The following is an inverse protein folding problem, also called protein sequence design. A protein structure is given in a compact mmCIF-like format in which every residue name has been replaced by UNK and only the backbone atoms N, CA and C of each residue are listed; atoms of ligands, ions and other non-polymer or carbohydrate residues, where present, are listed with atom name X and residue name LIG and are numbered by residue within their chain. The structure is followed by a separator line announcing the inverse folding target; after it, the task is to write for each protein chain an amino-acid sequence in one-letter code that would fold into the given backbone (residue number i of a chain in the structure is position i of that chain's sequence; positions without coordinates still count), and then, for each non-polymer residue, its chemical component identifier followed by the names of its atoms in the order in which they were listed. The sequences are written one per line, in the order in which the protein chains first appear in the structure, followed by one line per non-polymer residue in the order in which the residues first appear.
data_IF_802617567173
#
_entry.id   IF_802617567173
#
_cell.length_a   1.000
_cell.length_b   1.000
_cell.length_c   1.000
_cell.angle_alpha   90.00
_cell.angle_beta   90.00
_cell.angle_gamma   90.00
#
_symmetry.space_group_name_H-M   'P 1'
#
loop_
_entity.id
_entity.type
_entity.pdbx_description
1 polymer ?
#
# COMPACT_ATOMS: atom_id res chain seq x y z
N UNK A 1 38.76 -35.60 -10.93
CA UNK A 1 38.36 -34.05 -11.90
C UNK A 1 38.70 -32.99 -10.59
N UNK A 2 39.44 -31.97 -11.43
CA UNK A 2 39.58 -30.66 -10.74
C UNK A 2 38.77 -29.93 -10.76
N UNK A 3 38.13 -29.47 -9.68
CA UNK A 3 36.70 -28.37 -9.30
C UNK A 3 37.16 -26.77 -9.76
N UNK A 4 37.44 -26.74 -11.13
CA UNK A 4 38.19 -24.95 -11.27
C UNK A 4 37.03 -23.98 -10.44
N UNK A 5 35.37 -24.04 -10.75
CA UNK A 5 34.81 -22.97 -9.81
C UNK A 5 34.23 -24.04 -9.06
N UNK A 6 33.90 -23.15 -7.18
CA UNK A 6 33.08 -23.69 -6.45
C UNK A 6 32.09 -22.87 -5.81
N UNK A 7 31.80 -22.77 -6.14
CA UNK A 7 30.65 -21.76 -5.80
C UNK A 7 30.05 -21.81 -4.21
N UNK A 8 30.55 -22.47 -3.74
CA UNK A 8 30.05 -22.93 -2.34
C UNK A 8 31.16 -21.94 -1.34
N UNK A 9 32.28 -21.29 -2.13
CA UNK A 9 33.20 -20.76 -1.70
C UNK A 9 33.04 -19.18 -1.08
N UNK A 10 31.47 -19.08 -1.67
CA UNK A 10 30.93 -17.86 -1.06
C UNK A 10 29.76 -17.91 -0.55
N UNK A 11 29.69 -19.40 0.39
CA UNK A 11 28.35 -19.54 1.25
C UNK A 11 29.53 -19.67 2.62
N UNK A 12 30.65 -19.69 2.68
CA UNK A 12 31.41 -20.65 3.87
C UNK A 12 31.04 -19.91 4.89
N UNK A 13 31.19 -18.66 5.53
CA UNK A 13 30.89 -18.37 6.19
C UNK A 13 29.70 -16.87 5.96
N UNK A 14 28.89 -16.28 7.72
CA UNK A 14 28.38 -15.25 7.19
C UNK A 14 28.99 -13.50 6.60
N UNK A 15 30.29 -13.46 6.99
CA UNK A 15 30.84 -12.59 6.48
C UNK A 15 31.14 -12.38 4.84
N UNK A 16 31.30 -13.60 4.52
CA UNK A 16 31.38 -13.36 3.18
C UNK A 16 29.96 -13.72 2.60
N UNK A 17 29.23 -14.26 3.05
CA UNK A 17 27.17 -14.01 2.24
C UNK A 17 26.89 -12.55 2.15
N UNK A 18 27.50 -11.88 3.25
CA UNK A 18 27.11 -10.01 3.88
C UNK A 18 27.86 -9.64 2.30
N UNK A 19 28.87 -9.83 2.02
CA UNK A 19 29.76 -8.87 1.33
C UNK A 19 29.06 -9.53 -0.05
N UNK A 20 28.79 -10.63 -0.48
CA UNK A 20 28.33 -10.70 -1.91
C UNK A 20 26.55 -10.68 -2.13
N UNK A 21 25.98 -10.16 -0.91
CA UNK A 21 24.49 -9.50 -1.16
C UNK A 21 24.26 -8.91 -2.68
N UNK A 22 23.13 -9.47 -3.12
CA UNK A 22 22.99 -8.45 -4.26
C UNK A 22 21.66 -7.48 -3.73
N UNK A 23 20.88 -8.20 -2.99
CA UNK A 23 19.75 -6.93 -2.84
C UNK A 23 19.78 -6.75 -1.18
N UNK A 24 19.82 -5.33 -1.00
CA UNK A 24 19.85 -4.74 0.27
C UNK A 24 18.44 -4.19 0.60
N UNK A 25 18.21 -4.11 1.98
CA UNK A 25 16.96 -3.87 2.56
C UNK A 25 17.12 -2.26 3.26
N UNK A 26 16.61 -1.39 3.49
CA UNK A 26 16.60 -0.44 4.09
C UNK A 26 15.09 -0.02 5.16
N UNK A 27 15.15 0.15 6.26
CA UNK A 27 14.10 0.95 7.24
C UNK A 27 13.66 2.55 6.09
N UNK A 28 13.83 2.78 5.08
CA UNK A 28 13.85 3.67 4.47
C UNK A 28 12.61 3.08 3.27
N UNK A 29 13.31 2.25 3.05
CA UNK A 29 11.73 1.48 2.03
C UNK A 29 10.81 0.86 2.45
N UNK A 30 10.01 0.88 3.82
CA UNK A 30 9.29 0.42 4.47
C UNK A 30 8.01 1.35 4.67
N UNK A 31 6.76 1.08 4.31
CA UNK A 31 5.61 1.97 4.21
C UNK A 31 4.86 0.89 4.81
N UNK A 32 4.21 1.49 6.09
CA UNK A 32 3.53 0.91 7.10
C UNK A 32 2.19 1.27 7.49
N UNK A 33 0.88 0.30 6.72
CA UNK A 33 -0.23 0.88 6.33
C UNK A 33 -1.14 1.28 8.03
N UNK A 34 -1.77 2.39 7.92
CA UNK A 34 -2.38 2.38 9.61
C UNK A 34 -4.39 3.00 9.13
N UNK A 35 -5.17 2.27 10.06
CA UNK A 35 -6.59 2.72 9.54
C UNK A 35 -7.13 3.42 10.97
N UNK A 36 -7.35 4.57 9.91
CA UNK A 36 -8.09 5.20 10.81
C UNK A 36 -9.61 5.15 11.21
N UNK A 37 -10.26 5.15 12.43
CA UNK A 37 -12.00 4.92 12.56
C UNK A 37 -12.21 5.91 13.08
N UNK A 38 -13.25 7.16 12.27
CA UNK A 38 -13.61 8.19 12.70
C UNK A 38 -14.71 8.03 13.85
N UNK A 39 -15.34 6.85 13.97
CA UNK A 39 -15.97 6.02 15.17
C UNK A 39 -15.44 5.69 16.63
N UNK A 40 -14.41 6.07 16.81
CA UNK A 40 -13.57 4.91 17.49
C UNK A 40 -12.33 6.73 18.56
N UNK A 41 -12.88 5.75 20.18
CA UNK A 41 -11.57 7.02 20.36
C UNK A 41 -10.75 5.92 21.17
N UNK A 42 -8.77 6.33 20.99
CA UNK A 42 -8.08 5.29 21.39
C UNK A 42 -8.04 4.55 20.18
N UNK A 43 -7.24 3.18 20.44
CA UNK A 43 -7.50 1.96 19.44
C UNK A 43 -8.24 0.63 19.72
N UNK A 44 -8.62 0.18 18.97
CA UNK A 44 -9.33 -1.76 18.97
C UNK A 44 -8.17 -2.56 17.96
N UNK A 45 -7.97 -3.49 18.62
CA UNK A 45 -7.42 -4.88 17.92
C UNK A 45 -8.06 -4.87 16.17
N UNK A 46 -7.67 -5.37 15.14
CA UNK A 46 -8.42 -6.09 13.97
C UNK A 46 -8.01 -7.35 13.79
N UNK A 47 -9.42 -8.05 14.32
CA UNK A 47 -9.39 -9.26 14.12
C UNK A 47 -8.57 -10.15 13.30
N UNK A 48 -9.50 -9.95 11.64
CA UNK A 48 -8.25 -10.59 10.32
C UNK A 48 -7.09 -10.10 10.32
N UNK A 49 -6.88 -9.40 11.07
CA UNK A 49 -5.06 -8.97 11.20
C UNK A 49 -4.16 -8.94 12.33
N UNK A 50 -4.25 -9.70 13.08
CA UNK A 50 -3.26 -9.79 14.18
C UNK A 50 -2.27 -9.25 14.32
N UNK A 51 -1.98 -8.26 15.36
CA UNK A 51 -1.11 -7.51 15.82
C UNK A 51 -1.23 -6.04 15.37
N UNK A 52 -2.34 -5.80 14.46
CA UNK A 52 -3.09 -4.20 13.50
C UNK A 52 -4.18 -3.85 14.58
N UNK A 53 -4.30 -2.63 14.46
CA UNK A 53 -5.54 -1.89 15.03
C UNK A 53 -6.14 -0.74 14.12
N UNK A 54 -7.06 -0.89 14.23
CA UNK A 54 -8.14 0.80 13.87
C UNK A 54 -7.12 1.75 15.52
N UNK A 55 -7.30 3.33 14.87
CA UNK A 55 -7.05 3.86 15.99
C UNK A 55 -7.96 4.97 15.53
N UNK A 56 -8.34 5.25 16.24
CA UNK A 56 -8.81 6.86 16.87
C UNK A 56 -8.20 8.25 16.13
N UNK A 57 -8.76 8.86 16.01
CA UNK A 57 -8.44 10.45 15.57
C UNK A 57 -7.19 11.02 16.93
N UNK A 58 -7.76 10.85 17.54
CA UNK A 58 -7.30 10.76 18.61
C UNK A 58 -5.79 9.99 19.17
N UNK A 59 -5.87 8.97 18.60
CA UNK A 59 -5.26 7.80 18.98
C UNK A 59 -3.98 7.24 17.94
N UNK A 60 -4.27 8.47 17.09
CA UNK A 60 -3.39 7.85 15.73
C UNK A 60 -1.89 8.31 15.20
N UNK A 61 -1.52 9.09 16.88
CA UNK A 61 0.09 9.41 17.00
C UNK A 61 0.42 8.58 17.62
N UNK A 62 -0.55 7.47 18.33
CA UNK A 62 0.22 5.83 18.64
C UNK A 62 0.93 5.31 17.99
N UNK A 63 0.22 5.28 16.73
CA UNK A 63 0.53 4.46 15.62
C UNK A 63 2.12 5.20 15.45
N UNK A 64 2.57 6.50 14.41
CA UNK A 64 3.37 6.95 14.34
C UNK A 64 4.70 6.60 15.41
N UNK A 65 4.51 6.99 16.41
CA UNK A 65 5.61 6.58 17.82
C UNK A 65 5.78 5.35 17.79
N UNK A 66 5.04 4.62 17.24
CA UNK A 66 5.29 3.25 17.10
C UNK A 66 6.10 2.69 16.24
N UNK A 67 6.09 3.88 15.22
CA UNK A 67 6.54 3.12 13.75
C UNK A 67 8.28 3.87 14.35
N UNK A 68 8.05 5.42 14.53
CA UNK A 68 9.05 6.23 14.48
C UNK A 68 10.54 5.27 15.60
N UNK A 69 9.65 4.67 16.77
CA UNK A 69 10.57 4.05 17.41
C UNK A 69 11.17 2.42 16.86
N UNK A 70 10.37 1.95 15.53
CA UNK A 70 11.02 1.08 15.00
C UNK A 70 11.85 1.44 13.54
N UNK A 71 11.95 2.59 13.57
CA UNK A 71 12.70 2.97 12.80
C UNK A 71 12.41 3.44 11.35
N UNK A 72 10.54 3.40 11.30
CA UNK A 72 9.65 3.49 10.23
C UNK A 72 9.75 5.05 10.15
N UNK A 73 9.68 5.54 9.03
CA UNK A 73 8.98 7.19 8.76
C UNK A 73 8.06 7.39 8.11
N UNK A 74 7.59 6.40 7.26
CA UNK A 74 6.47 6.14 6.28
C UNK A 74 5.20 5.75 6.01
N UNK A 75 3.69 6.33 6.54
CA UNK A 75 2.98 5.01 6.47
C UNK A 75 2.02 5.36 5.58
N UNK A 76 1.09 4.96 4.93
CA UNK A 76 -0.29 5.07 4.06
C UNK A 76 -1.63 5.09 4.99
N UNK A 77 -2.42 5.54 4.85
CA UNK A 77 -3.63 5.88 5.69
C UNK A 77 -4.53 5.43 4.81
N UNK A 78 -5.85 4.51 5.50
CA UNK A 78 -6.72 4.36 4.95
C UNK A 78 -7.76 4.94 6.37
N UNK A 79 -9.13 5.52 5.58
CA UNK A 79 -9.94 6.08 6.47
C UNK A 79 -11.36 4.80 6.94
N UNK A 80 -11.87 4.93 7.49
CA UNK A 80 -13.26 4.23 8.29
C UNK A 80 -14.30 5.22 8.77
N UNK A 81 -14.99 6.20 7.50
CA UNK A 81 -16.25 7.01 8.21
C UNK A 81 -17.09 6.44 8.88
N UNK A 82 -17.77 7.64 9.53
CA UNK A 82 -18.58 7.39 10.18
C UNK A 82 -20.34 6.89 9.33
N UNK A 83 -20.21 8.02 8.36
CA UNK A 83 -21.18 7.50 7.63
C UNK A 83 -20.81 7.19 6.04
N UNK A 84 -21.76 6.98 5.44
CA UNK A 84 -21.42 6.12 4.08
C UNK A 84 -22.60 6.37 3.28
N UNK A 85 -22.62 7.44 2.04
CA UNK A 85 -23.83 7.08 0.60
C UNK A 85 -23.01 6.75 -0.57
N UNK A 86 -24.34 6.57 -1.01
CA UNK A 86 -24.19 6.31 -2.97
C UNK A 86 -22.67 6.34 -3.47
N UNK A 87 -22.42 7.87 -3.27
CA UNK A 87 -21.44 8.86 -3.79
C UNK A 87 -20.31 8.70 -2.99
N UNK A 88 -20.17 8.38 -1.68
CA UNK A 88 -18.93 7.74 -0.72
C UNK A 88 -18.10 9.73 -0.81
N UNK A 89 -19.54 10.66 -0.35
CA UNK A 89 -19.39 12.27 -0.06
C UNK A 89 -17.97 11.68 1.23
N UNK A 90 -17.98 11.29 1.80
CA UNK A 90 -17.07 11.80 3.36
C UNK A 90 -15.80 11.65 2.86
N UNK A 91 -15.52 11.25 1.84
CA UNK A 91 -13.92 10.82 0.89
C UNK A 91 -13.12 11.83 0.87
N UNK A 92 -13.83 12.97 0.11
CA UNK A 92 -13.23 14.26 -0.08
C UNK A 92 -14.29 15.68 1.26
N UNK A 93 -14.62 15.25 1.97
CA UNK A 93 -14.98 16.43 3.32
C UNK A 93 -14.01 16.77 3.73
N UNK A 94 -14.06 18.13 4.02
CA UNK A 94 -13.03 19.30 4.49
C UNK A 94 -12.41 18.27 5.82
N UNK A 95 -13.23 17.80 6.86
CA UNK A 95 -13.29 17.13 8.07
C UNK A 95 -13.65 16.30 7.90
N UNK A 96 -13.42 15.09 6.81
CA UNK A 96 -13.33 13.90 6.90
C UNK A 96 -12.02 12.82 7.20
N UNK A 97 -12.56 12.00 7.79
CA UNK A 97 -11.94 10.83 8.91
C UNK A 97 -10.29 11.03 8.49
N UNK A 98 -9.80 10.80 6.82
CA UNK A 98 -8.31 10.96 6.57
C UNK A 98 -7.77 12.58 7.31
N UNK A 99 -8.34 13.47 6.56
CA UNK A 99 -7.94 14.47 6.37
C UNK A 99 -7.94 15.07 7.91
N UNK A 100 -8.39 14.70 8.57
CA UNK A 100 -8.54 14.80 10.52
C UNK A 100 -7.11 14.51 10.54
N UNK A 101 -7.10 12.97 10.38
CA UNK A 101 -5.81 11.93 10.79
C UNK A 101 -4.63 12.80 10.09
N UNK A 102 -4.50 13.11 8.82
CA UNK A 102 -3.20 14.09 8.45
C UNK A 102 -2.95 15.10 9.46
N UNK A 103 -3.77 15.92 9.62
CA UNK A 103 -3.45 16.82 10.59
C UNK A 103 -3.19 17.06 11.70
N UNK A 104 -3.50 15.96 12.06
CA UNK A 104 -3.53 15.45 13.95
C UNK A 104 -1.80 14.64 13.69
N UNK A 105 -1.54 13.94 12.56
CA UNK A 105 -0.06 13.77 12.30
C UNK A 105 0.73 14.96 11.60
N UNK A 106 0.63 15.50 11.58
CA UNK A 106 1.62 16.56 10.70
C UNK A 106 1.71 17.77 12.26
N UNK A 107 0.60 18.01 12.58
CA UNK A 107 0.89 19.33 13.96
C UNK A 107 1.61 18.26 14.74
N UNK A 108 1.95 17.55 15.33
CA UNK A 108 2.70 16.65 16.03
C UNK A 108 4.22 15.88 15.49
N UNK A 109 4.04 15.56 14.30
CA UNK A 109 4.84 15.17 13.46
C UNK A 109 5.28 15.46 11.99
N UNK A 110 5.49 16.58 12.38
CA UNK A 110 5.58 17.36 10.90
C UNK A 110 6.78 16.62 9.77
N UNK A 111 7.56 15.75 10.36
CA UNK A 111 8.36 15.17 9.31
C UNK A 111 8.24 13.76 9.11
N UNK A 112 7.00 13.09 9.32
CA UNK A 112 6.79 12.11 9.49
C UNK A 112 5.60 11.68 8.27
N UNK A 113 6.24 11.37 7.09
CA UNK A 113 5.50 10.95 5.97
C UNK A 113 4.43 10.53 5.61
N UNK A 114 3.54 10.80 5.39
CA UNK A 114 1.99 10.60 5.27
C UNK A 114 1.46 10.30 3.89
N UNK A 115 1.16 9.15 3.01
CA UNK A 115 0.70 9.03 1.89
C UNK A 115 -0.56 8.62 2.48
N UNK A 116 -1.52 9.15 1.32
CA UNK A 116 -3.11 8.45 1.59
C UNK A 116 -3.48 7.39 0.32
N UNK A 117 -4.40 6.65 1.19
CA UNK A 117 -5.15 5.78 -0.19
C UNK A 117 -5.91 6.53 -0.82
N UNK A 118 -6.53 6.55 -2.18
CA UNK A 118 -7.25 7.44 -2.98
C UNK A 118 -8.14 6.78 -3.60
N UNK A 119 -9.55 6.08 -2.52
CA UNK A 119 -10.41 5.25 -3.78
C UNK A 119 -11.89 5.58 -2.88
N UNK A 120 -12.55 4.79 -3.55
CA UNK A 120 -14.46 5.34 -3.08
C UNK A 120 -14.95 3.78 -2.28
N UNK A 121 -14.18 2.61 -1.77
CA UNK A 121 -14.59 2.08 -1.62
C UNK A 121 -14.67 1.52 -0.14
N UNK A 122 -14.36 2.30 0.61
CA UNK A 122 -14.29 2.55 2.35
C UNK A 122 -15.59 3.62 2.82
N UNK A 123 -15.72 4.75 1.63
CA UNK A 123 -16.53 5.34 1.74
C UNK A 123 -18.06 4.98 0.95
N UNK A 124 -18.32 4.41 -0.30
CA UNK A 124 -19.67 4.27 -0.52
C UNK A 124 -20.26 3.09 0.21
N UNK A 125 -21.46 3.33 0.40
CA UNK A 125 -22.29 2.31 0.93
C UNK A 125 -22.50 0.96 0.34
N UNK A 126 -22.32 0.66 -1.19
CA UNK A 126 -22.08 -0.25 -1.74
C UNK A 126 -20.84 -0.75 -1.62
N UNK A 127 -19.81 -0.31 -1.02
CA UNK A 127 -18.35 -0.73 -1.21
C UNK A 127 -17.78 -1.08 -2.90
N UNK A 128 -17.91 -0.31 -3.53
CA UNK A 128 -17.29 -0.37 -4.71
C UNK A 128 -16.31 0.91 -5.02
N UNK A 129 -15.13 0.89 -5.99
CA UNK A 129 -13.98 1.67 -5.34
C UNK A 129 -14.56 2.64 -6.85
N UNK A 130 -16.08 3.06 -6.81
CA UNK A 130 -16.60 4.28 -8.11
C UNK A 130 -18.14 4.19 -7.95
N UNK A 131 -18.59 5.37 -8.35
CA UNK A 131 -19.92 5.39 -9.02
C UNK A 131 -20.28 4.77 -9.54
N UNK A 132 -21.56 4.57 -9.10
CA UNK A 132 -22.47 3.35 -9.88
C UNK A 132 -23.73 4.01 -10.93
N UNK A 133 -23.47 3.21 -11.95
CA UNK A 133 -24.76 3.36 -12.85
C UNK A 133 -25.17 2.33 -12.88
N UNK A 134 -26.22 2.17 -12.49
CA UNK A 134 -26.91 0.75 -12.05
C UNK A 134 -26.30 -0.24 -11.11
N UNK A 135 -25.60 -1.31 -12.36
CA UNK A 135 -24.56 -2.46 -11.67
C UNK A 135 -23.16 -2.62 -11.84
N UNK A 136 -22.72 -1.42 -12.63
CA UNK A 136 -21.58 -1.45 -12.61
C UNK A 136 -20.81 0.34 -12.48
N UNK A 137 -19.51 0.04 -12.40
CA UNK A 137 -18.99 1.52 -11.78
C UNK A 137 -18.14 2.68 -13.37
N UNK A 138 -19.09 3.41 -13.38
CA UNK A 138 -18.92 4.38 -13.96
C UNK A 138 -17.68 5.18 -14.04
N UNK A 139 -16.49 4.82 -14.80
CA UNK A 139 -15.17 5.32 -14.88
C UNK A 139 -15.44 6.73 -14.85
N UNK A 140 -16.34 7.15 -15.44
CA UNK A 140 -15.95 8.94 -16.22
C UNK A 140 -16.17 10.00 -15.04
N UNK A 141 -17.57 9.44 -14.71
CA UNK A 141 -18.12 9.90 -12.60
C UNK A 141 -17.42 9.78 -12.06
N UNK A 142 -16.49 8.57 -11.70
CA UNK A 142 -15.50 8.12 -10.62
C UNK A 142 -14.81 9.23 -10.77
N UNK A 143 -13.80 9.74 -11.72
CA UNK A 143 -13.00 10.43 -11.96
C UNK A 143 -12.98 11.74 -11.35
N UNK A 144 -13.77 12.89 -11.48
CA UNK A 144 -14.37 13.58 -10.45
C UNK A 144 -14.46 13.82 -8.66
N UNK A 145 -14.87 12.63 -8.39
CA UNK A 145 -14.80 12.07 -7.23
C UNK A 145 -13.29 12.25 -6.41
N UNK A 146 -12.50 11.08 -7.67
CA UNK A 146 -11.18 10.86 -6.96
C UNK A 146 -10.31 11.99 -7.10
N UNK A 147 -10.47 12.47 -8.30
CA UNK A 147 -9.57 14.36 -8.08
C UNK A 147 -9.66 15.30 -7.05
N UNK A 148 -10.88 15.14 -6.58
CA UNK A 148 -11.72 15.74 -5.24
C UNK A 148 -10.99 15.40 -4.13
N UNK A 149 -11.30 13.58 -4.17
CA UNK A 149 -10.77 13.02 -2.70
C UNK A 149 -9.46 13.45 -2.78
N UNK A 150 -8.15 13.17 -3.76
CA UNK A 150 -6.82 13.18 -3.80
C UNK A 150 -6.69 15.12 -3.62
N UNK A 151 -7.17 16.02 -4.29
CA UNK A 151 -6.72 17.16 -3.43
C UNK A 151 -6.97 17.85 -2.38
N UNK A 152 -8.55 17.24 -1.38
CA UNK A 152 -8.56 17.44 0.18
C UNK A 152 -7.59 16.76 1.08
N UNK A 153 -6.65 15.90 0.36
CA UNK A 153 -5.93 14.67 1.15
C UNK A 153 -4.37 16.12 1.00
N UNK A 154 -4.53 16.38 -0.19
CA UNK A 154 -3.60 17.73 -0.26
C UNK A 154 -3.55 18.50 0.40
N UNK A 155 -4.62 19.26 0.85
CA UNK A 155 -4.76 20.42 1.17
C UNK A 155 -4.71 20.22 2.82
N UNK A 156 -5.11 18.96 3.07
CA UNK A 156 -5.02 18.47 4.54
C UNK A 156 -3.70 17.86 5.06
N UNK A 157 -2.25 18.23 4.37
CA UNK A 157 -1.20 18.29 4.22
C UNK A 157 -0.59 16.83 3.74
N UNK A 158 -1.25 15.81 3.12
CA UNK A 158 -0.37 14.63 2.47
C UNK A 158 0.46 14.79 2.24
N UNK A 159 1.85 14.57 2.15
CA UNK A 159 3.21 14.17 1.31
C UNK A 159 2.80 13.56 -0.18
N UNK A 160 2.15 12.38 -0.28
CA UNK A 160 2.06 11.89 -1.45
C UNK A 160 0.53 11.36 -1.78
N UNK A 161 -0.07 11.36 -2.30
CA UNK A 161 -1.51 10.78 -2.70
C UNK A 161 -1.62 8.63 -3.39
N UNK A 162 -1.77 8.25 -2.91
CA UNK A 162 -1.68 6.97 -4.05
C UNK A 162 -2.90 6.11 -4.00
N UNK A 163 -3.87 6.56 -6.03
CA UNK A 163 -4.65 6.12 -6.48
C UNK A 163 -4.90 4.57 -6.27
N UNK A 164 -6.42 3.80 -5.76
CA UNK A 164 -5.96 2.64 -5.77
C UNK A 164 -7.19 2.31 -6.23
N UNK A 165 -8.35 2.63 -6.94
CA UNK A 165 -9.57 2.46 -7.59
C UNK A 165 -9.61 1.42 -8.72
N UNK A 166 -8.50 2.05 -9.37
CA UNK A 166 -8.07 1.02 -10.80
C UNK A 166 -9.14 1.51 -12.25
N UNK A 167 -9.56 2.93 -11.81
CA UNK A 167 -10.20 3.81 -13.03
C UNK A 167 -9.31 4.24 -14.78
N UNK A 168 -9.54 4.30 -15.44
CA UNK A 168 -9.15 4.68 -16.57
C UNK A 168 -8.92 6.04 -16.69
N UNK A 169 -7.59 6.74 -16.82
CA UNK A 169 -7.67 7.98 -16.57
C UNK A 169 -7.37 8.60 -15.22
N UNK A 170 -7.78 8.08 -14.34
CA UNK A 170 -7.39 8.37 -12.95
C UNK A 170 -6.17 9.42 -12.51
N UNK A 171 -5.23 8.99 -12.88
CA UNK A 171 -3.94 9.40 -12.79
C UNK A 171 -3.90 10.98 -13.31
N UNK A 172 -4.45 11.56 -14.48
CA UNK A 172 -4.12 12.47 -15.18
C UNK A 172 -5.49 13.44 -14.60
N UNK A 173 -6.49 12.66 -14.49
CA UNK A 173 -7.77 13.48 -13.69
C UNK A 173 -7.17 13.97 -12.13
N UNK A 174 -6.54 12.94 -11.61
CA UNK A 174 -5.61 13.75 -10.01
C UNK A 174 -4.66 14.42 -9.58
N UNK A 175 -3.54 14.43 -11.07
CA UNK A 175 -2.45 15.37 -11.22
C UNK A 175 -2.98 16.70 -11.90
N UNK A 176 -3.84 16.62 -12.95
CA UNK A 176 -4.41 18.26 -13.22
C UNK A 176 -5.22 18.75 -11.80
N UNK A 177 -5.98 18.31 -10.90
CA UNK A 177 -6.77 18.84 -9.90
C UNK A 177 -5.50 19.35 -9.21
N UNK A 178 -4.38 18.64 -8.89
CA UNK A 178 -3.58 19.16 -7.93
C UNK A 178 -2.62 20.53 -8.19
N UNK A 179 -2.47 20.26 -9.28
CA UNK A 179 -1.51 21.44 -10.20
C UNK A 179 -1.95 22.72 -10.47
N UNK A 180 -3.72 22.60 -10.74
CA UNK A 180 -4.40 23.64 -10.78
C UNK A 180 -4.52 24.44 -8.89
N UNK A 181 -4.78 23.30 -8.21
CA UNK A 181 -4.81 24.04 -6.93
C UNK A 181 -3.39 24.31 -5.94
N UNK A 182 -1.93 24.50 -7.15
CA UNK A 182 -0.93 24.34 -6.13
C UNK A 182 -0.14 23.85 -5.79
N UNK A 183 -0.61 21.92 -5.68
CA UNK A 183 0.23 21.05 -5.44
C UNK A 183 0.83 20.03 -6.57
N UNK A 184 1.65 21.05 -7.38
CA UNK A 184 2.33 20.28 -8.40
C UNK A 184 3.49 19.48 -7.61
N UNK A 185 4.02 19.72 -6.18
CA UNK A 185 5.04 19.19 -5.89
C UNK A 185 4.52 17.59 -4.90
N UNK A 186 3.10 17.59 -4.84
CA UNK A 186 2.35 16.43 -3.96
C UNK A 186 2.78 15.13 -5.19
N UNK A 187 3.52 14.03 -4.73
CA UNK A 187 3.66 13.08 -5.47
C UNK A 187 2.83 12.25 -5.78
N UNK A 188 2.23 11.65 -7.01
CA UNK A 188 1.01 10.20 -6.91
C UNK A 188 2.07 9.15 -7.20
N UNK A 189 1.68 8.06 -6.28
CA UNK A 189 1.99 6.50 -6.02
C UNK A 189 1.18 5.96 -6.57
N UNK A 190 0.77 5.78 -7.64
CA UNK A 190 -0.20 4.92 -8.59
C UNK A 190 0.03 3.37 -8.23
N UNK A 191 -1.41 2.84 -7.83
CA UNK A 191 -1.54 1.15 -7.99
C UNK A 191 -1.74 0.68 -9.56
N UNK A 192 -0.90 0.93 -10.50
CA UNK A 192 -0.55 0.76 -11.79
C UNK A 192 -1.11 -0.85 -11.88
N UNK A 193 -0.28 -1.43 -11.25
CA UNK A 193 -0.75 -3.23 -11.34
C UNK A 193 -1.79 -3.67 -10.17
N UNK A 194 -2.82 -3.34 -10.09
CA UNK A 194 -3.55 -3.63 -8.89
C UNK A 194 -4.66 -5.00 -9.77
N UNK A 195 -4.27 -6.18 -9.06
CA UNK A 195 -5.13 -7.56 -9.58
C UNK A 195 -5.95 -7.84 -8.87
N UNK A 196 -7.59 -8.20 -9.16
CA UNK A 196 -8.57 -8.82 -8.68
C UNK A 196 -8.37 -9.99 -8.06
N UNK A 197 -7.41 -9.61 -6.52
CA UNK A 197 -6.78 -10.90 -5.72
C UNK A 197 -7.91 -11.67 -4.67
N UNK A 198 -8.03 -12.74 -4.47
CA UNK A 198 -8.56 -13.32 -3.29
C UNK A 198 -7.74 -13.29 -1.92
N UNK A 199 -6.47 -12.61 -1.76
CA UNK A 199 -5.92 -12.07 -0.90
C UNK A 199 -6.16 -11.07 -0.60
N UNK A 200 -7.10 -10.09 -0.60
CA UNK A 200 -7.96 -8.92 -0.23
C UNK A 200 -8.56 -9.12 0.76
N UNK A 201 -8.71 -10.33 1.70
CA UNK A 201 -10.26 -11.07 2.54
C UNK A 201 -10.10 -9.90 3.52
N UNK A 202 -9.10 -10.28 4.09
CA UNK A 202 -8.86 -9.44 5.82
C UNK A 202 -8.91 -7.83 5.53
N UNK A 203 -8.26 -7.23 4.69
CA UNK A 203 -8.27 -5.89 4.51
C UNK A 203 -10.00 -5.46 4.26
N UNK A 204 -10.68 -6.74 3.68
CA UNK A 204 -11.89 -6.27 3.23
C UNK A 204 -12.83 -5.89 4.65
N UNK A 205 -12.65 -6.64 5.94
CA UNK A 205 -13.06 -6.84 6.95
C UNK A 205 -12.41 -5.64 7.45
N UNK A 206 -10.71 -5.31 7.50
CA UNK A 206 -10.42 -4.40 8.52
C UNK A 206 -10.72 -2.89 8.02
N UNK A 207 -11.38 -2.60 6.53
CA UNK A 207 -11.46 -1.12 6.07
C UNK A 207 -12.71 -1.66 5.94
N UNK A 208 -14.02 -2.06 5.95
CA UNK A 208 -15.38 -2.12 6.13
C UNK A 208 -15.49 -1.62 4.42
N UNK A 209 -14.62 -2.50 3.45
CA UNK A 209 -14.83 -2.17 2.23
C UNK A 209 -15.57 -3.05 1.45
N UNK A 210 -16.04 -4.49 1.82
CA UNK A 210 -16.35 -5.31 1.22
C UNK A 210 -17.93 -5.06 -0.03
N UNK A 211 -17.56 -5.33 -1.26
CA UNK A 211 -19.11 -5.48 -2.29
C UNK A 211 -20.04 -5.57 -1.70
N UNK A 212 -20.99 -4.77 -1.31
CA UNK A 212 -22.60 -5.66 -1.28
C UNK A 212 -22.99 -6.20 -2.29
N UNK A 213 -22.54 -6.37 -3.34
CA UNK A 213 -22.94 -7.39 -4.51
C UNK A 213 -21.47 -7.23 -5.41
N UNK A 214 -21.49 -8.41 -6.33
CA UNK A 214 -21.07 -8.20 -7.49
C UNK A 214 -19.44 -9.13 -6.79
N UNK A 215 -18.41 -8.36 -7.79
CA UNK A 215 -16.87 -8.10 -7.44
C UNK A 215 -16.56 -6.74 -8.36
N UNK A 216 -15.29 -7.13 -8.25
CA UNK A 216 -14.26 -6.12 -8.88
C UNK A 216 -13.80 -6.33 -9.80
N UNK A 217 -13.70 -6.98 -10.56
CA UNK A 217 -13.10 -7.63 -11.95
C UNK A 217 -13.22 -6.94 -12.93
N UNK A 218 -14.09 -6.15 -12.91
CA UNK A 218 -15.01 -5.05 -13.77
C UNK A 218 -14.04 -4.14 -14.13
N UNK A 219 -13.01 -4.08 -13.30
CA UNK A 219 -12.39 -2.33 -13.13
C UNK A 219 -10.85 -3.11 -12.61
N UNK A 220 -10.59 -4.15 -11.88
CA UNK A 220 -9.28 -5.01 -11.00
C UNK A 220 -8.70 -5.58 -12.07
N UNK A 221 -7.18 -5.67 -12.43
CA UNK A 221 -6.58 -6.36 -13.21
C UNK A 221 -7.14 -8.27 -13.09
N UNK A 222 -6.94 -8.96 -14.20
CA UNK A 222 -7.54 -10.08 -14.07
C UNK A 222 -5.76 -10.74 -13.85
N UNK A 223 -6.14 -11.61 -12.68
CA UNK A 223 -4.70 -12.43 -12.03
C UNK A 223 -3.88 -13.44 -13.32
N UNK A 224 -4.75 -13.62 -14.30
CA UNK A 224 -4.34 -14.39 -15.41
C UNK A 224 -2.89 -13.26 -16.06
N UNK A 225 -3.34 -12.61 -16.33
CA UNK A 225 -2.63 -11.42 -17.24
C UNK A 225 -1.71 -10.81 -16.66
N UNK A 226 -0.09 -11.30 -17.52
CA UNK A 226 0.58 -10.63 -16.83
C UNK A 226 1.01 -9.33 -17.91
N UNK A 227 1.01 -8.88 -18.88
CA UNK A 227 1.30 -8.44 -20.13
C UNK A 227 0.78 -6.74 -19.96
N UNK A 228 -0.83 -7.02 -19.18
CA UNK A 228 -1.68 -5.86 -18.99
C UNK A 228 -1.13 -4.98 -18.01
N UNK A 229 -0.40 -5.56 -17.02
CA UNK A 229 0.54 -4.76 -15.91
C UNK A 229 1.34 -3.79 -16.94
N UNK A 230 2.16 -4.09 -17.47
CA UNK A 230 2.51 -2.98 -18.48
C UNK A 230 1.89 -2.03 -18.92
N UNK A 231 0.85 -2.39 -19.49
CA UNK A 231 0.19 -1.36 -20.43
C UNK A 231 -0.32 -0.36 -19.62
N UNK A 232 -0.77 -0.98 -18.28
CA UNK A 232 -1.43 -0.26 -17.07
C UNK A 232 -0.14 0.90 -16.28
N UNK A 233 0.89 0.37 -16.22
CA UNK A 233 1.78 1.24 -16.37
C UNK A 233 2.13 1.97 -17.10
N UNK A 234 1.83 1.80 -17.83
CA UNK A 234 2.61 3.29 -19.25
C UNK A 234 1.81 3.99 -19.01
N UNK A 235 0.15 3.70 -19.32
CA UNK A 235 -0.77 4.56 -18.82
C UNK A 235 -0.34 5.42 -17.46
N UNK A 236 -0.20 5.23 -16.30
CA UNK A 236 -0.58 5.66 -14.99
C UNK A 236 1.01 6.61 -15.51
N UNK A 237 2.21 5.94 -15.85
CA UNK A 237 3.18 7.14 -16.16
C UNK A 237 2.63 8.31 -17.02
N UNK A 238 2.36 8.12 -18.62
CA UNK A 238 1.79 9.08 -19.66
C UNK A 238 0.81 10.24 -18.81
N UNK A 239 -0.02 9.75 -18.07
CA UNK A 239 -0.65 10.12 -17.21
C UNK A 239 -0.03 11.22 -15.86
N UNK A 240 1.40 11.15 -15.42
CA UNK A 240 2.25 11.87 -14.60
C UNK A 240 2.05 11.33 -13.08
N UNK A 241 2.31 9.63 -13.13
CA UNK A 241 2.72 8.91 -11.98
C UNK A 241 3.85 9.24 -11.42
N UNK A 242 4.17 9.57 -10.46
CA UNK A 242 5.43 9.56 -10.16
C UNK A 242 6.17 8.18 -9.78
N UNK A 243 5.55 7.23 -9.29
CA UNK A 243 6.21 6.37 -8.50
C UNK A 243 4.52 5.25 -8.80
N UNK A 244 5.29 3.83 -9.47
CA UNK A 244 4.31 2.91 -9.79
C UNK A 244 4.23 2.03 -8.69
N UNK A 245 2.92 1.11 -8.51
CA UNK A 245 2.72 -0.11 -7.37
C UNK A 245 2.29 -1.70 -8.07
N UNK A 246 2.60 -2.68 -7.80
CA UNK A 246 2.27 -3.37 -8.30
C UNK A 246 1.54 -4.19 -6.46
N UNK A 247 0.42 -4.68 -7.32
CA UNK A 247 -0.14 -5.01 -5.50
C UNK A 247 -0.98 -6.65 -5.94
N UNK A 248 -1.16 -7.35 -5.41
CA UNK A 248 -0.28 -7.95 -4.21
C UNK A 248 1.16 -8.20 -4.76
N UNK A 249 2.14 -8.65 -3.83
CA UNK A 249 3.62 -8.39 -4.14
C UNK A 249 3.68 -10.30 -4.18
N UNK A 250 3.70 -11.51 -3.41
CA UNK A 250 4.71 -12.60 -3.13
C UNK A 250 4.10 -13.19 -4.35
N UNK A 251 2.92 -13.27 -4.67
CA UNK A 251 2.07 -14.37 -5.66
C UNK A 251 2.31 -13.71 -7.21
N UNK A 252 2.74 -12.38 -7.14
CA UNK A 252 3.36 -11.50 -8.15
C UNK A 252 4.82 -10.88 -8.83
N UNK A 253 5.68 -11.76 -8.06
CA UNK A 253 7.13 -11.27 -7.83
C UNK A 253 7.56 -11.11 -9.39
N UNK A 254 6.86 -12.24 -10.44
CA UNK A 254 7.05 -12.18 -12.14
C UNK A 254 7.09 -10.62 -12.08
N UNK A 255 5.56 -10.07 -12.30
CA UNK A 255 4.95 -8.87 -12.50
C UNK A 255 5.93 -7.74 -11.77
N UNK A 256 6.22 -7.71 -10.83
CA UNK A 256 7.10 -7.07 -10.17
C UNK A 256 8.48 -6.50 -10.95
N UNK A 257 9.25 -8.06 -11.13
CA UNK A 257 10.26 -8.22 -12.05
C UNK A 257 10.46 -7.26 -13.36
N UNK A 258 9.11 -7.76 -13.76
CA UNK A 258 8.60 -7.16 -15.49
C UNK A 258 8.58 -5.73 -15.51
N UNK A 259 8.05 -5.33 -14.48
CA UNK A 259 8.14 -3.43 -13.93
C UNK A 259 9.05 -3.09 -13.96
N UNK A 260 10.16 -3.44 -12.98
CA UNK A 260 11.42 -3.28 -12.64
C UNK A 260 12.40 -3.10 -14.06
N UNK A 261 12.07 -4.22 -14.54
CA UNK A 261 13.14 -3.85 -16.12
C UNK A 261 12.63 -3.32 -16.91
N UNK A 262 11.08 -3.05 -17.23
CA UNK A 262 10.73 -1.95 -17.90
C UNK A 262 10.82 -0.73 -17.99
N UNK A 263 10.46 -0.08 -16.41
CA UNK A 263 10.17 1.17 -16.58
C UNK A 263 11.47 1.70 -15.34
N UNK A 264 12.07 2.82 -15.49
CA UNK A 264 12.75 3.50 -14.46
C UNK A 264 11.97 4.17 -13.46
N UNK A 265 11.41 4.29 -13.16
CA UNK A 265 10.64 5.03 -12.40
C UNK A 265 10.55 4.23 -10.80
N UNK A 266 10.53 4.59 -9.56
CA UNK A 266 10.30 3.83 -8.88
C UNK A 266 9.17 3.09 -8.24
N UNK A 267 9.36 1.87 -8.08
CA UNK A 267 8.16 0.32 -7.64
C UNK A 267 8.44 0.24 -6.46
N UNK A 268 6.87 0.33 -5.67
CA UNK A 268 6.55 0.01 -4.86
C UNK A 268 5.87 -0.74 -5.28
N UNK A 269 5.75 -2.36 -4.03
CA UNK A 269 4.83 -3.27 -3.73
C UNK A 269 4.10 -3.31 -2.49
N UNK A 270 3.01 -3.93 -2.81
CA UNK A 270 2.40 -3.88 -1.53
C UNK A 270 2.30 -5.76 -0.91
N UNK A 271 2.31 -5.57 0.15
CA UNK A 271 2.18 -7.20 0.31
C UNK A 271 1.16 -6.97 1.44
N UNK A 272 0.06 -7.76 0.67
CA UNK A 272 -1.28 -6.96 1.14
C UNK A 272 -1.67 -8.11 2.34
N UNK A 273 -3.06 -7.80 3.01
CA UNK A 273 -3.62 -8.72 4.19
C UNK A 273 -3.43 -9.73 4.10
N UNK A 274 -3.85 -10.68 3.11
CA UNK A 274 -3.85 -12.25 3.23
C UNK A 274 -2.64 -12.66 3.23
N UNK A 275 -1.56 -12.13 2.19
CA UNK A 275 -0.37 -12.47 2.62
C UNK A 275 0.25 -12.46 3.64
N UNK A 276 0.07 -11.69 4.72
CA UNK A 276 0.49 -11.31 6.11
C UNK A 276 -0.82 -12.12 6.73
N UNK A 277 -1.66 -12.30 6.55
CA UNK A 277 -2.68 -13.19 7.93
C UNK A 277 -2.00 -14.42 7.31
N UNK A 278 -2.14 -15.30 6.32
CA UNK A 278 -1.11 -16.84 6.09
C UNK A 278 -0.58 -16.65 6.85
N UNK A 279 0.49 -15.86 6.82
CA UNK A 279 2.23 -16.18 7.64
C UNK A 279 1.91 -16.39 9.13
N UNK A 280 0.95 -15.14 9.74
CA UNK A 280 0.40 -15.29 10.74
C UNK A 280 -0.55 -16.76 11.05
N UNK A 281 -1.03 -17.40 10.41
CA UNK A 281 -2.39 -18.24 10.59
C UNK A 281 -0.75 -19.67 10.60
N UNK A 282 -0.16 -19.66 9.90
CA UNK A 282 0.80 -21.13 9.57
C UNK A 282 1.74 -20.76 10.94
N UNK A 283 2.26 -19.53 11.20
CA UNK A 283 3.10 -19.47 12.00
C UNK A 283 2.46 -20.04 13.74
N UNK A 284 1.12 -19.39 13.80
CA UNK A 284 0.70 -19.98 15.37
C UNK A 284 0.17 -21.00 15.01
N UNK A 285 -0.29 -21.62 14.21
CA UNK A 285 -0.27 -23.66 14.12
C UNK A 285 0.90 -24.24 14.13
N UNK A 286 2.44 -24.10 14.00
CA UNK A 286 3.53 -24.07 14.53
C UNK A 286 4.51 -25.00 13.50
N UNK A 287 3.82 -24.20 11.95
CA UNK A 287 4.06 -24.51 10.71
C UNK A 287 5.00 -24.02 10.51
N UNK A 288 5.74 -22.98 10.45
CA UNK A 288 6.61 -21.84 10.15
C UNK A 288 7.26 -21.37 10.98
N UNK A 289 8.64 -20.69 11.33
CA UNK A 289 9.26 -19.65 11.91
C UNK A 289 8.62 -18.55 11.49
N UNK A 290 7.93 -17.15 12.07
CA UNK A 290 6.90 -16.40 11.41
C UNK A 290 8.25 -15.27 11.23
N UNK A 291 9.32 -14.77 12.08
CA UNK A 291 10.66 -14.23 12.00
C UNK A 291 11.10 -14.17 10.35
N UNK A 292 11.33 -15.67 10.43
CA UNK A 292 12.72 -16.06 9.21
C UNK A 292 11.66 -16.10 7.50
N UNK A 293 10.04 -16.31 8.03
CA UNK A 293 9.33 -15.94 6.69
C UNK A 293 9.16 -14.77 6.10
N UNK A 294 8.61 -14.04 7.74
CA UNK A 294 8.71 -12.10 7.18
C UNK A 294 9.79 -11.72 6.14
N UNK A 295 10.90 -12.46 7.06
CA UNK A 295 12.17 -11.84 6.38
C UNK A 295 12.25 -12.10 4.78
N UNK A 296 12.72 -13.35 4.55
CA UNK A 296 12.91 -13.81 3.36
C UNK A 296 11.34 -13.62 2.23
N UNK A 297 10.03 -13.38 2.79
CA UNK A 297 9.34 -12.52 1.79
C UNK A 297 9.00 -11.53 1.58
N UNK A 298 9.74 -10.97 2.37
CA UNK A 298 10.13 -9.40 2.30
C UNK A 298 11.40 -9.12 0.76
N UNK A 299 12.09 -9.93 1.61
CA UNK A 299 13.33 -10.29 0.58
C UNK A 299 13.41 -10.32 -0.53
N UNK A 300 12.38 -11.44 -1.15
CA UNK A 300 11.85 -11.52 -2.43
C UNK A 300 11.54 -10.63 -2.72
N UNK A 301 10.52 -9.81 -2.47
CA UNK A 301 10.15 -8.72 -3.27
C UNK A 301 10.79 -7.46 -3.70
N UNK A 302 11.80 -7.54 -2.85
CA UNK A 302 13.00 -6.58 -3.21
C UNK A 302 14.25 -7.43 -4.12
N UNK A 303 14.29 -8.61 -3.78
CA UNK A 303 15.48 -9.32 -5.14
C UNK A 303 14.06 -9.17 -6.35
N UNK A 304 12.99 -9.18 -6.44
CA UNK A 304 12.19 -9.25 -7.78
C UNK A 304 12.25 -7.70 -8.53
N UNK A 305 12.87 -6.38 -7.26
CA UNK A 305 12.95 -5.11 -7.98
C UNK A 305 12.26 -4.07 -7.50
N UNK A 306 11.65 -4.42 -6.49
CA UNK A 306 10.83 -3.50 -5.60
C UNK A 306 11.69 -2.30 -5.32
N UNK A 307 11.72 -1.34 -4.92
CA UNK A 307 12.71 -0.28 -4.56
C UNK A 307 11.62 0.13 -3.24
N UNK A 308 9.96 0.09 -2.57
CA UNK A 308 10.00 0.10 -1.66
C UNK A 308 8.93 -1.30 -1.38
N UNK A 309 8.20 -1.20 -0.03
CA UNK A 309 7.32 -2.24 0.13
C UNK A 309 6.41 -1.43 1.46
N UNK A 310 5.37 -1.55 0.90
CA UNK A 310 3.77 -1.30 1.63
C UNK A 310 3.64 -2.62 2.74
N UNK A 311 3.65 -2.74 3.90
CA UNK A 311 3.48 -4.07 4.34
C UNK A 311 3.31 -4.24 5.69
N UNK A 312 2.23 -4.84 6.80
CA UNK A 312 1.70 -4.71 7.75
C UNK A 312 3.20 -5.30 8.77
N UNK A 313 4.16 -6.10 8.22
CA UNK A 313 5.51 -6.03 9.09
C UNK A 313 6.59 -4.96 8.94
N UNK A 314 5.98 -3.73 8.78
CA UNK A 314 7.14 -2.85 8.73
C UNK A 314 8.25 -2.25 9.78
N UNK A 315 7.35 -2.73 11.09
CA UNK A 315 8.59 -1.96 11.74
C UNK A 315 8.96 -3.70 12.52
N UNK A 316 8.44 -4.76 12.49
CA UNK A 316 9.23 -5.79 12.36
C UNK A 316 10.45 -6.06 11.68
N UNK A 317 10.29 -5.71 10.41
CA UNK A 317 11.25 -5.61 8.97
C UNK A 317 12.72 -4.83 9.69
N UNK A 318 11.51 -3.43 9.67
CA UNK A 318 12.87 -2.60 10.71
C UNK A 318 13.56 -2.54 11.80
N UNK A 319 12.86 -3.50 12.48
CA UNK A 319 14.05 -4.18 13.92
C UNK A 319 14.95 -4.66 13.11
N UNK A 320 14.56 -6.53 12.34
CA UNK A 320 15.48 -7.13 11.91
C UNK A 320 16.90 -6.82 11.17
N UNK A 321 16.20 -5.64 10.31
CA UNK A 321 17.52 -4.74 9.08
C UNK A 321 18.20 -4.19 10.34
N UNK A 322 17.66 -3.68 11.16
CA UNK A 322 18.56 -2.70 12.45
C UNK A 322 19.92 -3.93 12.96
N UNK A 323 19.10 -4.95 13.63
CA UNK A 323 19.71 -5.99 13.71
C UNK A 323 20.88 -6.97 13.01
N UNK A 324 20.98 -6.73 11.74
CA UNK A 324 21.79 -6.95 10.66
C UNK A 324 21.00 -8.58 10.25
N UNK A 325 19.73 -9.43 10.39
CA UNK A 325 19.55 -10.13 10.34
C UNK A 325 18.86 -10.15 8.68
N UNK A 326 18.48 -9.40 8.42
CA UNK A 326 18.76 -8.94 6.97
C UNK A 326 19.24 -7.12 6.83
N UNK A 327 19.39 -7.09 5.01
CA UNK A 327 19.58 -5.87 4.66
C UNK A 327 20.87 -5.86 4.08
#
# INVERSE_FOLDING_TARGET
MELIQRPRRLRGNEAVRRLCRETRMSPDSLIYPIFVDETLSGRRPIEALPGQYHYGIDAVGQAVEECLAAGVTHCILFGLPREKDACGSSAWAEHGVVQEAIRAIKARYPDFYVITDVCMCEYTDHGHCGILDGHEVDNDKTLEVLAKTALSHAQAGADMVAPSDMMDGRVAAIRAALDEHGFQNVPILAYSAKYASAFYGPFRSAAGSAPSFGDRKGYQMDPHNRKEAIKECELDIAEGADLIMVKPALSYLDVIRECADSFDLPLCAYSVSGEYAMIKAAAAAGLIDEYRIMCESALSVFRAGANMLITYYAKELAQAIRKGDIG
#
